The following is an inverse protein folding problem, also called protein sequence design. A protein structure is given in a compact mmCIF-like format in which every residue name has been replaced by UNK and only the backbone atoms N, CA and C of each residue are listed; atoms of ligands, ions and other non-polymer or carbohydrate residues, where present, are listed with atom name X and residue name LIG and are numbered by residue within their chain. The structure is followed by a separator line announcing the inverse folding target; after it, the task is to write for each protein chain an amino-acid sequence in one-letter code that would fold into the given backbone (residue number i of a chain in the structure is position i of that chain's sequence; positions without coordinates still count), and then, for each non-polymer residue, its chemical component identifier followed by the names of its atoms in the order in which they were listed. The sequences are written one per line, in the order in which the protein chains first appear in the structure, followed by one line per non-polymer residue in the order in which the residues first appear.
data_IF_375027243663
#
_entry.id   IF_375027243663
#
_cell.length_a   1.000
_cell.length_b   1.000
_cell.length_c   1.000
_cell.angle_alpha   90.00
_cell.angle_beta   90.00
_cell.angle_gamma   90.00
#
_symmetry.space_group_name_H-M   'P 1'
#
loop_
_entity.id
_entity.type
_entity.pdbx_description
1 polymer ?
#
# COMPACT_ATOMS: atom_id res chain seq x y z
N UNK A 1 -5.41 1.10 22.60
CA UNK A 1 -4.60 2.33 21.88
C UNK A 1 -3.79 1.55 20.37
N UNK A 2 -4.62 2.37 19.56
CA UNK A 2 -4.21 1.89 17.90
C UNK A 2 -3.40 2.95 17.33
N UNK A 3 -2.32 3.40 17.73
CA UNK A 3 -1.66 4.61 17.64
C UNK A 3 -0.22 3.89 17.58
N UNK A 4 0.47 4.59 16.55
CA UNK A 4 1.73 4.14 15.85
C UNK A 4 2.73 5.22 16.65
N UNK A 5 3.89 5.41 16.80
CA UNK A 5 4.69 6.27 16.79
C UNK A 5 4.75 6.98 15.51
N UNK A 6 5.03 8.44 16.13
CA UNK A 6 4.70 9.00 14.36
C UNK A 6 5.80 8.82 13.69
N UNK A 7 6.86 8.39 14.08
CA UNK A 7 8.06 8.24 13.05
C UNK A 7 8.05 7.04 12.14
N UNK A 8 7.23 6.11 12.57
CA UNK A 8 6.78 4.63 12.09
C UNK A 8 5.43 5.10 11.23
N UNK A 9 4.39 5.79 11.28
CA UNK A 9 3.31 6.01 10.63
C UNK A 9 3.45 6.19 9.20
N UNK A 10 2.31 5.74 8.05
CA UNK A 10 2.60 5.79 6.77
C UNK A 10 2.72 7.61 6.35
N UNK A 11 3.01 8.37 5.69
CA UNK A 11 3.64 9.31 4.88
C UNK A 11 2.26 9.83 4.42
N UNK A 12 1.20 9.82 5.54
CA UNK A 12 -0.08 10.56 4.69
C UNK A 12 0.42 12.09 4.26
N UNK A 13 0.82 12.70 5.02
CA UNK A 13 0.83 14.06 4.61
C UNK A 13 1.54 14.16 3.34
N UNK A 14 2.80 13.00 2.58
CA UNK A 14 3.07 13.26 1.57
C UNK A 14 1.79 12.72 0.20
N UNK A 15 0.96 11.81 0.90
CA UNK A 15 0.19 10.75 0.07
C UNK A 15 -0.84 11.91 -0.41
N UNK A 16 -1.64 12.64 1.05
CA UNK A 16 -2.33 13.82 0.84
C UNK A 16 -2.29 14.89 -0.21
N UNK A 17 -0.88 15.72 -0.48
CA UNK A 17 -0.83 16.23 -1.22
C UNK A 17 -0.51 15.89 -2.27
N UNK A 18 0.12 15.20 -2.63
CA UNK A 18 0.42 14.10 -4.10
C UNK A 18 -0.91 13.19 -4.68
N UNK A 19 -1.55 12.64 -4.10
CA UNK A 19 -3.23 12.43 -4.36
C UNK A 19 -4.00 13.20 -5.62
N UNK A 20 -4.02 14.67 -5.23
CA UNK A 20 -4.96 15.32 -6.35
C UNK A 20 -4.24 15.18 -7.73
N UNK A 21 -2.84 15.00 -8.10
CA UNK A 21 -1.75 15.34 -9.03
C UNK A 21 -2.18 14.19 -9.56
N UNK A 22 -2.08 12.60 -8.89
CA UNK A 22 -1.81 11.56 -9.40
C UNK A 22 -3.17 11.32 -9.95
N UNK A 23 -4.07 11.67 -9.06
CA UNK A 23 -6.05 11.38 -9.87
C UNK A 23 -5.93 12.46 -10.81
N UNK A 24 -5.52 13.53 -10.85
CA UNK A 24 -5.78 14.40 -12.12
C UNK A 24 -5.04 13.61 -13.35
N UNK A 25 -4.16 12.95 -13.35
CA UNK A 25 -2.95 12.88 -14.36
C UNK A 25 -3.62 11.14 -15.08
N UNK A 26 -3.84 10.51 -14.22
CA UNK A 26 -5.26 9.13 -14.09
C UNK A 26 -6.25 9.41 -15.09
N UNK A 27 -7.04 10.76 -14.38
CA UNK A 27 -8.07 11.14 -15.15
C UNK A 27 -7.93 11.39 -16.64
N UNK A 28 -6.60 12.45 -16.87
CA UNK A 28 -6.88 12.97 -18.15
C UNK A 28 -6.16 11.93 -19.30
N UNK A 29 -5.78 10.67 -18.62
CA UNK A 29 -5.11 9.11 -19.12
C UNK A 29 -6.22 8.83 -19.90
N UNK A 30 -7.90 8.83 -19.04
CA UNK A 30 -8.68 8.22 -19.35
C UNK A 30 -9.60 9.13 -20.55
N UNK A 31 -9.59 10.49 -20.20
CA UNK A 31 -9.78 11.44 -21.55
C UNK A 31 -9.49 11.27 -22.58
N UNK A 32 -8.06 10.92 -22.70
CA UNK A 32 -7.39 10.50 -23.48
C UNK A 32 -8.03 9.51 -24.24
N UNK A 33 -8.33 8.20 -23.84
CA UNK A 33 -8.60 6.85 -24.04
C UNK A 33 -9.82 6.97 -24.60
N UNK A 34 -10.69 7.51 -24.06
CA UNK A 34 -12.33 7.72 -24.26
C UNK A 34 -12.27 8.65 -25.82
N UNK A 35 -11.30 9.57 -26.05
CA UNK A 35 -11.42 10.52 -26.94
C UNK A 35 -10.91 9.70 -28.53
N UNK A 36 -10.62 8.50 -28.39
CA UNK A 36 -9.75 7.58 -29.13
C UNK A 36 -11.10 7.08 -30.16
N UNK A 37 -10.66 6.57 -31.44
CA UNK A 37 -11.51 5.69 -31.55
C UNK A 37 -10.69 4.47 -31.93
N UNK A 38 -11.53 3.50 -32.58
CA UNK A 38 -10.62 1.91 -32.30
C UNK A 38 -9.68 1.71 -34.10
N UNK A 39 -9.61 3.17 -34.55
CA UNK A 39 -8.91 3.01 -35.51
C UNK A 39 -7.36 3.75 -35.57
N UNK A 40 -7.44 3.68 -34.05
CA UNK A 40 -6.53 4.62 -33.31
C UNK A 40 -5.44 3.20 -33.40
N UNK A 41 -4.12 3.28 -34.04
CA UNK A 41 -3.06 2.92 -33.85
C UNK A 41 -2.32 2.71 -32.38
N UNK A 42 -1.97 1.04 -32.26
CA UNK A 42 -1.56 1.26 -30.75
C UNK A 42 -0.55 1.97 -30.08
N UNK A 43 0.46 2.02 -31.16
CA UNK A 43 1.31 3.11 -30.94
C UNK A 43 1.50 4.58 -30.10
N UNK A 44 0.43 5.08 -30.47
CA UNK A 44 -0.60 6.12 -29.71
C UNK A 44 -0.58 6.33 -28.37
N UNK A 45 -1.49 4.83 -28.24
CA UNK A 45 -2.09 4.63 -26.44
C UNK A 45 -0.21 4.13 -26.05
N UNK A 46 0.47 3.45 -26.78
CA UNK A 46 1.54 3.24 -25.89
C UNK A 46 2.45 4.15 -25.38
N UNK A 47 2.29 5.56 -26.12
CA UNK A 47 3.17 6.58 -26.11
C UNK A 47 2.89 7.77 -25.08
N UNK A 48 1.28 7.44 -25.07
CA UNK A 48 0.26 8.18 -24.15
C UNK A 48 0.69 7.70 -22.39
N UNK A 49 0.21 6.42 -22.76
CA UNK A 49 0.72 5.39 -21.33
C UNK A 49 2.18 5.67 -20.51
N UNK A 50 2.97 5.60 -21.73
CA UNK A 50 4.89 6.04 -21.24
C UNK A 50 5.27 7.59 -20.91
N UNK A 51 4.11 8.42 -21.40
CA UNK A 51 4.30 9.64 -20.61
C UNK A 51 3.38 9.46 -19.50
N UNK A 52 2.34 9.12 -18.93
CA UNK A 52 1.27 9.16 -17.78
C UNK A 52 2.66 8.56 -17.02
N UNK A 53 3.06 7.22 -16.98
CA UNK A 53 4.09 6.30 -16.12
C UNK A 53 5.19 7.30 -15.78
N UNK A 54 5.84 7.80 -16.68
CA UNK A 54 6.81 9.04 -16.77
C UNK A 54 6.46 10.19 -15.61
N UNK A 55 5.82 11.05 -15.82
CA UNK A 55 5.31 12.20 -14.98
C UNK A 55 4.58 11.79 -13.63
N UNK A 56 3.80 10.63 -13.46
CA UNK A 56 3.54 9.69 -12.14
C UNK A 56 4.72 9.55 -11.09
N UNK A 57 5.86 8.48 -11.98
CA UNK A 57 6.85 8.02 -11.50
C UNK A 57 7.52 9.85 -11.37
N UNK A 58 7.59 10.91 -11.48
CA UNK A 58 8.63 12.10 -11.32
C UNK A 58 7.53 12.67 -10.22
N UNK A 59 6.15 12.90 -10.12
CA UNK A 59 5.61 13.40 -8.70
C UNK A 59 5.77 12.48 -7.69
N UNK A 60 6.22 11.07 -7.40
CA UNK A 60 5.67 10.05 -6.13
C UNK A 60 7.36 9.25 -6.46
N UNK A 61 7.89 9.68 -6.46
CA UNK A 61 9.65 9.44 -7.08
C UNK A 61 9.99 7.26 -7.03
N UNK A 62 8.46 6.74 -7.10
CA UNK A 62 8.44 5.54 -7.29
C UNK A 62 8.99 4.99 -9.16
N UNK A 63 9.82 3.89 -8.71
CA UNK A 63 9.83 2.82 -9.90
C UNK A 63 8.12 2.83 -10.28
N UNK A 64 7.52 2.75 -11.61
CA UNK A 64 6.53 2.72 -11.87
C UNK A 64 6.17 1.34 -12.85
N UNK A 65 7.12 0.99 -13.57
CA UNK A 65 7.48 -0.02 -15.00
C UNK A 65 6.66 -1.01 -14.65
N UNK A 66 6.97 -1.73 -13.45
CA UNK A 66 5.91 -3.16 -13.36
C UNK A 66 4.92 -2.90 -12.83
N UNK A 67 4.28 -1.97 -12.59
CA UNK A 67 2.51 -1.25 -11.77
C UNK A 67 2.04 -1.00 -13.62
N UNK A 68 1.10 -2.21 -13.00
CA UNK A 68 -0.10 -2.20 -14.14
C UNK A 68 -0.97 -0.92 -13.87
N UNK A 69 -0.83 0.39 -14.37
CA UNK A 69 -1.26 1.63 -14.23
C UNK A 69 -2.75 1.89 -14.44
N UNK A 70 -3.50 0.82 -15.60
CA UNK A 70 -4.73 0.58 -15.98
C UNK A 70 -5.76 -0.16 -15.21
N UNK A 71 -5.17 -0.85 -13.99
CA UNK A 71 -5.70 -1.70 -13.50
C UNK A 71 -7.38 -1.25 -12.67
N UNK A 72 -7.22 0.25 -12.43
CA UNK A 72 -8.24 0.61 -11.92
C UNK A 72 -9.78 0.57 -12.61
N UNK A 73 -9.52 0.20 -13.69
CA UNK A 73 -10.86 -0.29 -14.43
C UNK A 73 -11.28 -1.69 -14.31
N UNK A 74 -10.29 -2.57 -13.53
CA UNK A 74 -10.78 -3.78 -12.78
C UNK A 74 -10.74 -3.68 -11.57
N UNK A 75 -10.58 -3.23 -11.19
CA UNK A 75 -10.60 -3.14 -9.20
C UNK A 75 -11.51 -1.69 -8.87
N UNK A 76 -10.42 -1.02 -7.53
CA UNK A 76 -11.68 -0.01 -6.47
C UNK A 76 -11.66 0.80 -7.40
N UNK A 77 -11.57 0.83 -8.27
CA UNK A 77 -11.82 2.02 -8.94
C UNK A 77 -10.41 3.92 -9.12
N UNK A 78 -10.11 4.63 -9.89
CA UNK A 78 -9.39 5.04 -10.08
C UNK A 78 -8.60 6.31 -8.99
N UNK A 79 -9.70 6.51 -7.85
CA UNK A 79 -9.40 7.08 -7.08
C UNK A 79 -8.44 6.01 -5.74
N UNK A 80 -8.72 4.90 -5.85
CA UNK A 80 -7.70 3.95 -4.72
C UNK A 80 -6.62 3.89 -5.70
N UNK A 81 -6.62 4.04 -6.97
CA UNK A 81 -5.29 3.91 -7.53
C UNK A 81 -4.45 4.78 -7.56
N UNK A 82 -4.93 6.32 -7.89
CA UNK A 82 -4.22 7.36 -7.60
C UNK A 82 -3.36 7.13 -5.81
N UNK A 83 -4.29 6.96 -4.64
CA UNK A 83 -3.56 7.08 -3.29
C UNK A 83 -2.80 5.95 -3.47
N UNK A 84 -2.83 4.84 -3.70
CA UNK A 84 -1.98 3.59 -3.83
C UNK A 84 -0.42 4.17 -4.63
N UNK A 85 -0.74 4.96 -5.81
CA UNK A 85 0.25 5.51 -6.57
C UNK A 85 0.77 6.88 -5.42
N UNK A 86 0.07 7.37 -4.95
CA UNK A 86 0.76 8.28 -3.83
C UNK A 86 1.35 8.01 -2.74
N UNK A 87 0.44 7.40 -2.15
CA UNK A 87 0.98 6.86 -0.93
C UNK A 87 2.76 6.41 -0.51
N UNK A 88 3.47 6.80 -0.21
CA UNK A 88 5.31 7.11 -0.27
C UNK A 88 5.08 5.33 0.46
N UNK A 89 6.51 4.43 -0.11
CA UNK A 89 6.58 3.44 0.29
C UNK A 89 6.94 3.17 1.95
N UNK A 90 7.04 2.04 2.35
CA UNK A 90 7.38 1.99 4.34
C UNK A 90 9.02 1.93 3.85
N UNK A 91 9.64 2.79 5.07
CA UNK A 91 10.82 3.17 5.26
C UNK A 91 11.48 1.82 5.76
N UNK A 92 13.03 2.34 6.28
CA UNK A 92 13.35 0.74 6.67
C UNK A 92 13.54 1.98 8.39
N UNK A 93 13.85 1.58 9.05
CA UNK A 93 13.99 1.97 10.82
C UNK A 93 15.36 0.96 11.48
N UNK A 94 15.98 1.92 11.90
CA UNK A 94 17.31 1.28 12.70
C UNK A 94 16.80 1.45 14.07
N UNK A 95 15.57 1.74 14.85
CA UNK A 95 15.48 2.36 15.87
C UNK A 95 14.18 1.55 16.72
N UNK A 96 13.66 0.85 15.87
CA UNK A 96 12.80 -0.15 16.37
C UNK A 96 12.60 -0.52 17.52
N UNK A 97 11.68 -0.66 18.14
CA UNK A 97 11.13 -0.87 19.69
C UNK A 97 10.12 -2.33 19.67
N UNK A 98 10.33 -3.01 20.78
CA UNK A 98 9.34 -4.62 21.03
C UNK A 98 8.04 -3.56 21.03
N UNK A 99 7.56 -2.43 21.92
CA UNK A 99 6.63 -2.04 21.42
C UNK A 99 5.80 -1.11 20.10
N UNK A 100 6.94 -1.03 19.47
CA UNK A 100 6.33 -0.60 18.17
C UNK A 100 5.99 -2.06 17.33
N UNK A 101 6.59 -2.65 17.49
CA UNK A 101 6.55 -3.76 16.67
C UNK A 101 5.45 -4.81 17.24
N UNK A 102 4.28 -4.59 18.32
CA UNK A 102 3.35 -4.80 18.92
C UNK A 102 2.23 -4.00 18.47
N UNK A 103 2.58 -2.87 18.39
CA UNK A 103 1.66 -1.69 17.52
C UNK A 103 0.77 -2.31 16.17
N UNK A 104 1.96 -2.43 15.47
CA UNK A 104 2.04 -2.69 13.98
C UNK A 104 1.16 -4.48 14.02
N UNK A 105 1.54 -5.33 15.22
CA UNK A 105 1.01 -6.64 15.18
C UNK A 105 -0.44 -5.97 15.00
N UNK A 106 -0.64 -5.43 16.14
CA UNK A 106 -2.07 -5.30 17.28
C UNK A 106 -2.96 -4.80 15.47
N UNK A 107 -2.17 -3.66 14.70
CA UNK A 107 -3.13 -3.00 14.12
C UNK A 107 -3.31 -3.65 12.81
N UNK A 108 -2.11 -5.09 12.21
CA UNK A 108 -2.75 -5.80 11.25
C UNK A 108 -3.92 -6.50 11.67
N UNK A 109 -3.89 -7.16 12.56
CA UNK A 109 -4.69 -8.13 13.51
C UNK A 109 -6.47 -7.70 13.09
N UNK A 110 -6.18 -6.49 13.52
CA UNK A 110 -7.34 -5.35 14.13
C UNK A 110 -7.92 -5.09 12.45
N UNK A 111 -7.07 -4.60 11.78
CA UNK A 111 -7.50 -4.19 10.69
C UNK A 111 -7.85 -3.05 10.85
N UNK A 112 -7.50 -2.06 12.08
CA UNK A 112 -7.62 -0.48 12.82
C UNK A 112 -6.49 0.02 12.97
N UNK A 113 -6.32 1.59 12.65
CA UNK A 113 -5.37 2.55 13.44
C UNK A 113 -6.50 3.59 13.64
N UNK A 114 -5.90 4.64 14.62
CA UNK A 114 -6.67 6.08 14.68
C UNK A 114 -6.06 7.15 13.33
N UNK A 115 -7.23 7.43 12.84
CA UNK A 115 -7.61 8.63 11.65
C UNK A 115 -6.88 9.76 12.46
N UNK A 116 -6.19 10.49 11.46
CA UNK A 116 -6.21 11.93 12.06
C UNK A 116 -6.78 12.83 10.94
N UNK A 117 -7.95 12.39 9.79
CA UNK A 117 -8.17 13.76 9.02
C UNK A 117 -9.35 12.58 8.33
N UNK A 118 -10.14 13.30 7.61
CA UNK A 118 -10.78 12.43 6.74
C UNK A 118 -10.40 11.60 5.29
N UNK A 119 -9.28 12.01 5.14
CA UNK A 119 -8.67 11.55 3.92
C UNK A 119 -8.04 10.22 4.63
N UNK A 120 -7.57 9.88 5.86
CA UNK A 120 -7.05 9.01 6.47
C UNK A 120 -8.25 7.59 6.41
N UNK A 121 -9.37 8.26 6.88
CA UNK A 121 -10.19 7.84 7.13
C UNK A 121 -11.15 7.26 5.79
N UNK A 122 -11.13 7.52 4.95
CA UNK A 122 -11.55 7.44 3.27
C UNK A 122 -10.82 5.83 2.74
N UNK A 123 -9.11 6.27 3.08
CA UNK A 123 -8.28 5.57 2.71
C UNK A 123 -7.23 4.68 3.65
N UNK A 124 -8.00 4.85 4.67
CA UNK A 124 -7.32 3.13 5.93
C UNK A 124 -7.89 2.21 5.38
N UNK A 125 -8.82 1.76 5.09
CA UNK A 125 -9.34 0.41 4.37
C UNK A 125 -7.93 -0.61 3.46
N UNK A 126 -7.58 0.48 2.34
CA UNK A 126 -6.89 0.13 1.20
C UNK A 126 -5.45 -0.32 1.97
N UNK A 127 -5.10 -0.23 2.78
CA UNK A 127 -3.66 -0.14 3.40
C UNK A 127 -3.65 -1.30 4.00
N UNK A 128 -4.77 -1.85 4.68
CA UNK A 128 -5.02 -3.86 4.47
C UNK A 128 -5.31 -4.20 3.48
N UNK A 129 -6.01 -4.45 2.45
CA UNK A 129 -6.67 -5.10 1.64
C UNK A 129 -5.70 -5.22 0.44
N UNK A 130 -5.74 -4.33 -0.13
CA UNK A 130 -4.68 -3.86 -1.77
C UNK A 130 -3.14 -3.46 -1.07
N UNK A 131 -2.78 -2.33 -0.78
CA UNK A 131 -1.26 -2.34 -0.21
C UNK A 131 -0.76 -3.03 0.43
N UNK A 132 -1.06 -3.55 1.48
CA UNK A 132 -0.75 -4.49 2.75
C UNK A 132 0.63 -3.31 3.19
N UNK A 133 0.51 -2.31 3.49
CA UNK A 133 1.45 -1.37 3.55
C UNK A 133 2.06 -1.61 4.84
N UNK A 134 1.39 -2.48 6.12
CA UNK A 134 1.89 -2.83 7.19
C UNK A 134 2.91 -4.05 6.85
N UNK A 135 2.25 -5.15 5.88
CA UNK A 135 3.06 -5.90 5.73
C UNK A 135 4.29 -5.86 5.11
N UNK A 136 4.33 -4.79 3.90
CA UNK A 136 5.22 -4.24 3.13
C UNK A 136 6.58 -3.52 4.77
N UNK A 137 5.81 -2.84 5.09
CA UNK A 137 6.80 -2.13 6.58
C UNK A 137 7.40 -3.24 7.15
N UNK A 138 6.67 -4.71 7.33
CA UNK A 138 7.45 -6.13 8.65
C UNK A 138 8.07 -6.13 7.75
N UNK A 139 8.17 -6.62 6.36
CA UNK A 139 8.91 -7.44 5.39
C UNK A 139 10.53 -6.38 4.98
N UNK A 140 10.39 -5.23 4.95
CA UNK A 140 11.61 -4.11 5.22
C UNK A 140 12.11 -4.41 6.33
N UNK A 141 11.44 -4.05 7.64
CA UNK A 141 12.18 -3.84 8.96
C UNK A 141 12.66 -4.85 9.44
N UNK A 142 11.96 -6.79 9.46
CA UNK A 142 12.28 -7.51 9.77
C UNK A 142 12.87 -8.53 8.64
N UNK A 143 12.67 -8.47 7.72
CA UNK A 143 13.06 -9.58 6.98
C UNK A 143 13.81 -10.56 7.44
N UNK A 144 14.65 -10.66 8.32
CA UNK A 144 15.10 -12.29 8.25
C UNK A 144 14.02 -12.99 9.14
N UNK A 145 13.21 -12.30 10.19
CA UNK A 145 12.29 -13.16 11.00
C UNK A 145 10.71 -13.20 10.65
N UNK A 146 10.29 -12.08 9.69
CA UNK A 146 8.72 -11.85 9.33
C UNK A 146 8.48 -12.96 8.39
N UNK A 147 7.20 -13.24 8.45
CA UNK A 147 7.09 -14.37 7.17
C UNK A 147 5.22 -13.85 7.17
N UNK A 148 4.27 -13.96 6.06
CA UNK A 148 3.15 -13.56 6.00
C UNK A 148 2.18 -14.53 6.82
N UNK A 149 2.35 -15.85 6.51
CA UNK A 149 2.02 -16.87 7.29
C UNK A 149 1.45 -16.60 8.67
N UNK A 150 2.43 -15.70 9.50
CA UNK A 150 1.69 -15.36 10.76
C UNK A 150 0.65 -15.00 11.24
N UNK A 151 0.04 -13.94 10.44
CA UNK A 151 -0.94 -13.14 10.16
C UNK A 151 -2.34 -14.48 9.94
N UNK A 152 -1.82 -15.75 9.40
CA UNK A 152 -3.02 -16.08 8.85
C UNK A 152 -3.22 -17.35 9.65
N UNK A 153 -4.59 -18.16 9.32
CA UNK A 153 -5.13 -19.82 10.02
C UNK A 153 -3.68 -20.43 9.49
N UNK A 154 -3.35 -21.31 10.02
CA UNK A 154 -2.27 -22.24 9.82
C UNK A 154 -3.00 -23.85 10.12
N UNK A 155 -2.47 -24.65 9.18
CA UNK A 155 -2.82 -26.66 10.20
C UNK A 155 -1.61 -26.68 10.62
N UNK A 156 -1.98 -27.27 12.00
CA UNK A 156 -0.83 -28.05 12.70
C UNK A 156 -0.33 -29.39 11.42
N UNK A 157 0.80 -29.96 12.07
CA UNK A 157 1.16 -31.49 11.32
C UNK A 157 0.07 -32.31 11.70
N UNK A 158 -0.82 -31.88 12.36
CA UNK A 158 -2.00 -33.08 12.74
C UNK A 158 -3.35 -32.48 11.95
N UNK A 159 -3.08 -31.68 11.15
CA UNK A 159 -4.51 -31.13 10.26
C UNK A 159 -4.98 -30.21 11.06
N UNK A 160 -5.21 -29.45 12.31
CA UNK A 160 -5.68 -28.60 13.02
C UNK A 160 -5.69 -27.09 12.90
N UNK A 161 -6.86 -27.07 12.74
CA UNK A 161 -6.57 -25.30 12.46
C UNK A 161 -6.20 -24.31 13.77
N UNK A 162 -4.97 -23.38 13.76
CA UNK A 162 -5.05 -22.40 14.84
C UNK A 162 -4.46 -21.47 14.15
N UNK A 163 -4.00 -20.51 15.01
CA UNK A 163 -3.98 -18.98 14.24
C UNK A 163 -3.01 -18.24 15.61
N UNK A 164 -2.07 -18.01 15.37
CA UNK A 164 -1.16 -17.29 16.46
C UNK A 164 -1.35 -16.10 17.22
N UNK A 165 -1.14 -15.81 18.37
CA UNK A 165 -1.85 -15.06 19.25
C UNK A 165 -0.64 -13.58 18.85
N UNK A 166 -1.13 -12.70 18.80
CA UNK A 166 0.14 -11.21 18.78
C UNK A 166 1.20 -11.46 19.61
N UNK A 167 1.05 -11.89 20.72
CA UNK A 167 2.38 -12.48 21.42
C UNK A 167 3.05 -13.21 20.98
N UNK A 168 2.68 -14.39 20.34
CA UNK A 168 3.48 -15.76 19.98
C UNK A 168 4.26 -15.07 18.17
N UNK A 169 3.79 -14.03 17.49
CA UNK A 169 3.76 -13.52 16.04
C UNK A 169 5.06 -12.61 16.85
N UNK A 170 4.75 -11.86 17.94
CA UNK A 170 5.79 -10.81 18.52
C UNK A 170 7.28 -11.33 18.66
N UNK A 171 7.23 -13.05 19.31
CA UNK A 171 8.31 -13.84 19.96
C UNK A 171 8.86 -14.69 19.05
N UNK A 172 8.65 -14.50 17.76
CA UNK A 172 8.71 -15.29 16.22
C UNK A 172 9.62 -14.01 16.10
N UNK A 173 9.03 -12.78 15.92
CA UNK A 173 9.54 -11.74 14.80
C UNK A 173 10.80 -10.89 15.76
N UNK A 174 10.74 -11.13 17.16
CA UNK A 174 11.52 -9.82 17.99
C UNK A 174 13.00 -10.36 18.07
N UNK A 175 13.44 -12.08 17.72
CA UNK A 175 14.36 -12.72 17.48
C UNK A 175 15.73 -12.12 16.81
#
# INVERSE_FOLDING_TARGET
MNTLRKAIQPDWETAERLYPLVLRRLKEYEVFWDAQSEETPEEVFNTEYKKMEQELSQFTGKDLSDVWLWEWWEDNGIEVLAFDVALPAPKKHTDLTKADLLALVHIICTQDFESESDFQEEFKPFMFYQHQYFHQFLEINFKKTYKPNYFYREQDKNGKWYQLSEEEIIEKMWK
#
